data_IF_389791694952
#
_entry.id   IF_389791694952
#
_cell.length_a   1.000
_cell.length_b   1.000
_cell.length_c   1.000
_cell.angle_alpha   90.00
_cell.angle_beta   90.00
_cell.angle_gamma   90.00
#
_symmetry.space_group_name_H-M   'P 1'
#
loop_
_entity.id
_entity.type
_entity.pdbx_description
1 polymer ?
#
# COMPACT_ATOMS: atom_id res chain seq x y z
N UNK A 1 -23.58 6.85 4.10
CA UNK A 1 -23.41 5.59 4.99
C UNK A 1 -23.46 4.53 3.50
N UNK A 2 -22.43 3.39 3.76
CA UNK A 2 -22.09 2.24 2.84
C UNK A 2 -22.83 1.27 2.85
N UNK A 3 -23.37 0.64 2.04
CA UNK A 3 -24.07 -0.70 1.56
C UNK A 3 -23.06 -1.63 0.70
N UNK A 4 -22.96 -2.75 1.03
CA UNK A 4 -22.47 -3.66 0.86
C UNK A 4 -23.06 -4.03 -0.50
N UNK A 5 -22.50 -4.50 -1.54
CA UNK A 5 -22.76 -4.57 -2.98
C UNK A 5 -22.23 -6.25 -2.41
N UNK A 6 -22.80 -6.84 -4.10
CA UNK A 6 -22.31 -8.64 -4.95
C UNK A 6 -20.99 -8.37 -4.51
N UNK A 7 -20.47 -9.66 -3.78
CA UNK A 7 -18.94 -9.68 -3.58
C UNK A 7 -18.27 -10.30 -5.42
N UNK A 8 -17.34 -10.12 -5.05
CA UNK A 8 -16.50 -10.09 -6.48
C UNK A 8 -15.68 -11.33 -6.69
N UNK A 9 -15.76 -13.08 -6.79
CA UNK A 9 -15.25 -14.21 -6.44
C UNK A 9 -13.89 -14.16 -6.68
N UNK A 10 -13.42 -14.57 -6.36
CA UNK A 10 -11.83 -14.84 -6.30
C UNK A 10 -11.28 -16.50 -6.84
N UNK A 11 -10.46 -17.04 -7.97
CA UNK A 11 -9.72 -18.81 -7.86
C UNK A 11 -9.35 -18.79 -6.77
N UNK A 12 -8.71 -18.05 -5.98
CA UNK A 12 -7.99 -18.37 -4.09
C UNK A 12 -8.27 -17.36 -3.37
N UNK A 13 -7.85 -17.81 -2.16
CA UNK A 13 -8.11 -17.06 -1.08
C UNK A 13 -6.91 -15.87 -0.87
N UNK A 14 -7.98 -14.87 -0.10
CA UNK A 14 -6.39 -14.09 -0.07
C UNK A 14 -5.54 -14.35 1.24
N UNK A 15 -4.47 -14.45 1.36
CA UNK A 15 -3.13 -14.82 1.68
C UNK A 15 -2.97 -13.89 2.80
N UNK A 16 -2.85 -14.17 4.50
CA UNK A 16 -2.57 -13.14 5.93
C UNK A 16 -1.93 -12.40 5.66
N UNK A 17 -1.67 -11.58 4.95
CA UNK A 17 -0.49 -10.13 4.34
C UNK A 17 -1.50 -9.39 4.58
N UNK A 18 -0.79 -8.02 5.34
CA UNK A 18 -1.31 -6.81 5.68
C UNK A 18 -0.84 -5.99 4.22
N UNK A 19 -1.86 -5.07 3.83
CA UNK A 19 -2.14 -4.44 2.71
C UNK A 19 -1.88 -5.63 0.70
N UNK A 20 -2.60 -6.56 1.49
CA UNK A 20 -2.97 -7.78 0.74
C UNK A 20 -3.37 -7.12 -0.73
N UNK A 21 -4.51 -6.21 -0.85
CA UNK A 21 -5.21 -5.72 -1.40
C UNK A 21 -5.05 -4.26 -2.15
N UNK A 22 -4.62 -4.27 -3.75
CA UNK A 22 -4.20 -3.45 -4.74
C UNK A 22 -5.61 -2.98 -5.29
N UNK A 23 -5.66 -1.69 -5.73
CA UNK A 23 -6.48 -1.20 -7.07
C UNK A 23 -5.95 -0.49 -7.73
N UNK A 24 -6.46 -0.19 -8.84
CA UNK A 24 -6.41 0.61 -10.16
C UNK A 24 -7.41 0.93 -10.43
N UNK A 25 -7.80 1.87 -10.52
CA UNK A 25 -8.84 2.28 -11.89
C UNK A 25 -8.38 3.04 -12.95
N UNK A 26 -9.31 2.97 -14.14
CA UNK A 26 -9.03 3.37 -15.49
C UNK A 26 -10.01 4.52 -15.21
N UNK A 27 -10.31 5.44 -15.17
CA UNK A 27 -11.35 6.34 -15.56
C UNK A 27 -11.81 6.31 -17.12
N UNK A 28 -10.58 6.26 -18.28
CA UNK A 28 -10.99 6.53 -19.29
C UNK A 28 -11.36 5.30 -19.69
N UNK A 29 -11.69 4.03 -18.93
CA UNK A 29 -12.45 2.86 -19.72
C UNK A 29 -13.54 2.46 -18.56
N UNK A 30 -13.60 2.82 -17.22
CA UNK A 30 -14.84 3.11 -16.49
C UNK A 30 -14.26 1.12 -15.67
N UNK A 31 -13.20 0.95 -15.82
CA UNK A 31 -12.90 -0.08 -15.18
C UNK A 31 -11.89 -0.44 -13.65
N UNK A 32 -12.15 -0.94 -13.25
CA UNK A 32 -11.56 -1.41 -11.44
C UNK A 32 -11.07 -2.67 -12.00
N UNK A 33 -9.58 -2.42 -11.97
CA UNK A 33 -8.61 -3.90 -11.52
C UNK A 33 -8.24 -4.02 -10.30
N UNK A 34 -8.38 -5.52 -9.44
CA UNK A 34 -7.88 -6.14 -8.41
C UNK A 34 -6.36 -6.80 -8.75
N UNK A 35 -5.80 -6.37 -7.73
CA UNK A 35 -4.69 -7.30 -7.44
C UNK A 35 -4.92 -8.23 -5.59
N UNK A 36 -4.86 -9.27 -5.40
CA UNK A 36 -5.32 -9.37 -4.39
C UNK A 36 -4.05 -10.75 -4.38
N UNK A 37 -2.63 -11.52 -3.07
CA UNK A 37 -2.14 -12.06 -3.09
C UNK A 37 -2.36 -13.23 -2.55
N UNK A 38 -2.30 -14.41 -3.20
CA UNK A 38 -2.62 -16.15 -2.92
C UNK A 38 -1.31 -17.06 -2.44
N UNK A 39 -0.65 -16.46 -1.66
CA UNK A 39 0.67 -17.72 -1.39
C UNK A 39 1.83 -17.31 -2.64
N UNK A 40 2.24 -18.19 -3.70
CA UNK A 40 3.01 -17.69 -4.39
C UNK A 40 2.65 -17.56 -5.66
N UNK A 41 1.39 -17.16 -5.63
CA UNK A 41 0.42 -16.66 -6.71
C UNK A 41 -0.45 -15.01 -6.39
N UNK A 42 -0.15 -14.25 -7.63
CA UNK A 42 -1.52 -13.30 -7.17
C UNK A 42 -2.36 -13.48 -8.26
N UNK A 43 -3.48 -13.20 -7.85
CA UNK A 43 -5.43 -12.66 -8.62
C UNK A 43 -4.87 -11.25 -9.06
N UNK A 44 -5.22 -11.35 -10.51
CA UNK A 44 -5.15 -9.70 -11.46
C UNK A 44 -6.88 -10.74 -11.69
N UNK A 45 -7.88 -9.25 -11.46
CA UNK A 45 -9.32 -9.41 -12.05
C UNK A 45 -9.63 -8.11 -12.13
N UNK A 46 -10.47 -8.14 -13.42
CA UNK A 46 -11.11 -6.72 -13.43
C UNK A 46 -12.58 -6.77 -13.44
N UNK A 47 -12.68 -6.03 -13.29
CA UNK A 47 -14.51 -5.74 -12.89
C UNK A 47 -14.86 -4.28 -13.36
N UNK A 48 -16.31 -4.47 -14.17
CA UNK A 48 -17.37 -3.55 -14.36
C UNK A 48 -17.15 -1.97 -13.06
N UNK A 49 -17.91 -1.53 -13.24
CA UNK A 49 -18.26 -0.32 -12.22
C UNK A 49 -18.89 -1.13 -11.08
N UNK A 50 -20.05 -1.76 -11.36
CA UNK A 50 -20.92 -1.83 -10.69
C UNK A 50 -20.51 -3.11 -9.98
N UNK A 51 -18.98 -4.18 -9.73
CA UNK A 51 -18.72 -5.35 -9.45
C UNK A 51 -18.36 -6.45 -9.80
N UNK A 52 -19.01 -6.43 -11.19
CA UNK A 52 -19.21 -6.98 -12.17
C UNK A 52 -17.99 -7.73 -12.94
N UNK A 53 -17.08 -9.11 -12.46
CA UNK A 53 -15.60 -9.77 -13.08
C UNK A 53 -16.03 -9.89 -14.53
N UNK A 54 -15.06 -9.46 -14.91
CA UNK A 54 -15.31 -9.10 -16.93
C UNK A 54 -13.93 -9.93 -17.09
N UNK A 55 -12.63 -10.24 -16.28
CA UNK A 55 -11.79 -10.82 -16.67
C UNK A 55 -10.55 -11.45 -15.39
N UNK A 56 -10.17 -12.64 -15.26
CA UNK A 56 -9.18 -13.06 -14.68
C UNK A 56 -8.34 -13.78 -14.69
N UNK A 57 -6.80 -13.71 -14.34
CA UNK A 57 -5.57 -14.00 -14.52
C UNK A 57 -4.96 -14.24 -13.10
N UNK A 58 -4.28 -15.43 -13.27
CA UNK A 58 -3.42 -15.69 -11.97
C UNK A 58 -2.11 -15.63 -12.28
N UNK A 59 -1.37 -14.63 -12.05
CA UNK A 59 0.02 -14.34 -11.74
C UNK A 59 1.09 -15.15 -10.82
N UNK A 60 1.95 -15.73 -11.49
CA UNK A 60 3.35 -16.88 -10.35
C UNK A 60 4.39 -15.93 -10.37
N UNK A 61 4.94 -16.06 -9.17
CA UNK A 61 6.16 -15.15 -9.02
C UNK A 61 7.28 -15.85 -10.07
N UNK A 62 8.27 -15.20 -10.56
CA UNK A 62 9.03 -16.03 -11.77
C UNK A 62 10.35 -16.83 -10.69
N UNK A 63 10.72 -18.20 -10.80
CA UNK A 63 11.31 -18.50 -10.05
C UNK A 63 12.66 -19.73 -10.90
N UNK A 64 13.68 -19.65 -10.39
CA UNK A 64 14.60 -21.14 -11.21
C UNK A 64 14.37 -22.07 -10.85
N UNK A 65 14.59 -22.81 -12.12
CA UNK A 65 13.91 -24.31 -12.36
C UNK A 65 14.72 -25.13 -10.66
N UNK A 66 13.91 -25.90 -10.26
CA UNK A 66 14.15 -26.48 -9.40
C UNK A 66 13.70 -26.14 -8.01
N UNK A 67 13.20 -24.78 -7.84
CA UNK A 67 13.11 -24.40 -6.67
C UNK A 67 11.58 -23.90 -6.27
N UNK A 68 11.64 -24.34 -4.95
CA UNK A 68 9.81 -23.96 -4.50
C UNK A 68 9.51 -22.39 -4.92
N UNK A 69 8.57 -22.72 -5.18
CA UNK A 69 7.95 -20.70 -5.93
C UNK A 69 7.94 -19.71 -4.78
N UNK A 70 8.32 -18.64 -4.52
CA UNK A 70 8.72 -17.96 -3.39
C UNK A 70 7.17 -16.95 -3.18
N UNK A 71 6.94 -17.07 -2.03
CA UNK A 71 5.78 -16.39 -1.39
C UNK A 71 6.11 -14.66 -1.81
N UNK A 72 4.68 -14.49 -2.66
CA UNK A 72 4.51 -13.49 -3.01
C UNK A 72 4.18 -12.14 -1.30
N UNK A 73 4.99 -11.33 -1.23
CA UNK A 73 4.54 -10.37 -0.09
C UNK A 73 3.73 -8.80 0.13
N UNK A 74 3.52 -8.53 -1.44
CA UNK A 74 2.96 -7.47 -1.82
C UNK A 74 2.70 -7.83 -3.42
N UNK A 75 1.43 -7.14 -4.09
CA UNK A 75 0.80 -6.92 -5.43
C UNK A 75 0.51 -5.07 -5.00
N UNK A 76 1.13 -4.53 -6.08
CA UNK A 76 0.63 -3.17 -6.28
C UNK A 76 0.86 -2.45 -7.74
N UNK A 77 -0.13 -1.69 -8.04
CA UNK A 77 -0.12 -0.92 -9.28
C UNK A 77 0.50 0.52 -8.81
N UNK A 78 1.88 0.69 -9.66
CA UNK A 78 2.61 1.67 -9.70
C UNK A 78 2.17 2.91 -11.16
N UNK A 79 1.31 3.79 -10.72
CA UNK A 79 0.89 4.91 -11.66
C UNK A 79 2.24 5.89 -11.32
N UNK A 80 2.35 5.63 -12.74
CA UNK A 80 3.78 6.85 -13.27
C UNK A 80 3.35 8.13 -14.37
N UNK A 81 3.71 8.84 -14.23
CA UNK A 81 3.66 10.24 -15.37
C UNK A 81 3.29 9.78 -16.38
N UNK A 82 3.80 8.59 -17.40
CA UNK A 82 3.92 8.27 -18.70
C UNK A 82 3.41 6.19 -18.54
N UNK A 83 3.12 5.82 -17.33
CA UNK A 83 3.03 4.55 -17.82
C UNK A 83 2.57 3.62 -16.43
N UNK A 84 1.79 2.97 -16.66
CA UNK A 84 1.57 1.74 -15.30
C UNK A 84 2.31 1.03 -15.32
N UNK A 85 3.03 0.82 -14.24
CA UNK A 85 3.45 -1.09 -14.12
C UNK A 85 2.87 -1.69 -13.09
N UNK A 86 2.35 -3.10 -12.88
CA UNK A 86 2.62 -4.13 -11.90
C UNK A 86 3.67 -4.13 -11.65
N UNK A 87 3.63 -3.94 -9.68
CA UNK A 87 4.94 -4.65 -9.20
C UNK A 87 4.43 -5.63 -8.17
N UNK A 88 5.29 -6.98 -8.26
CA UNK A 88 5.35 -7.62 -7.70
C UNK A 88 6.48 -7.73 -6.70
N UNK A 89 6.24 -7.75 -5.03
CA UNK A 89 7.81 -8.07 -4.13
C UNK A 89 7.24 -9.89 -3.71
N UNK A 90 8.49 -10.09 -3.27
CA UNK A 90 8.56 -11.49 -2.76
C UNK A 90 9.90 -11.90 -1.95
N UNK A 91 9.73 -13.14 -1.22
CA UNK A 91 11.03 -13.72 -0.49
C UNK A 91 12.44 -13.45 -1.65
N UNK A 92 12.41 -12.91 -2.63
CA UNK A 92 13.10 -14.02 -3.63
C UNK A 92 13.80 -12.29 -4.39
N UNK A 93 12.74 -11.34 -4.58
CA UNK A 93 12.99 -10.35 -5.23
C UNK A 93 11.58 -9.38 -5.57
N UNK A 94 11.67 -8.81 -6.43
CA UNK A 94 11.19 -7.44 -7.06
C UNK A 94 10.57 -7.47 -8.68
N UNK A 95 9.97 -7.68 -9.09
CA UNK A 95 9.14 -7.82 -10.33
C UNK A 95 8.21 -7.08 -11.05
N UNK A 96 8.54 -6.21 -12.03
CA UNK A 96 7.92 -5.33 -12.90
C UNK A 96 7.96 -6.06 -14.20
N UNK A 97 5.96 -5.73 -14.17
CA UNK A 97 5.40 -6.07 -15.22
C UNK A 97 4.49 -5.21 -15.73
N UNK A 98 3.99 -5.04 -17.08
CA UNK A 98 3.21 -4.20 -17.25
C UNK A 98 1.97 -4.19 -16.88
N UNK A 99 1.13 -3.04 -16.80
CA UNK A 99 -0.33 -3.15 -15.71
C UNK A 99 -1.11 -4.18 -15.80
N UNK A 100 -1.05 -4.81 -17.22
CA UNK A 100 -2.07 -6.40 -17.24
C UNK A 100 -1.15 -7.59 -16.90
N UNK A 101 -0.29 -7.38 -16.21
CA UNK A 101 0.94 -8.54 -16.17
C UNK A 101 1.10 -9.34 -17.16
N UNK A 102 1.05 -9.51 -18.21
CA UNK A 102 1.80 -10.34 -19.23
C UNK A 102 2.99 -10.27 -19.43
N UNK A 103 3.43 -9.08 -19.56
CA UNK A 103 5.12 -9.05 -19.74
C UNK A 103 6.06 -8.88 -18.43
N UNK A 104 6.68 -9.61 -18.40
CA UNK A 104 7.89 -8.89 -17.07
C UNK A 104 8.57 -8.20 -17.75
N UNK A 105 8.48 -6.72 -17.42
CA UNK A 105 9.95 -5.56 -17.88
C UNK A 105 11.34 -5.40 -16.99
N UNK A 106 10.72 -6.09 -16.12
CA UNK A 106 12.11 -5.76 -15.07
C UNK A 106 12.21 -6.93 -13.95
N UNK A 107 13.06 -7.43 -13.30
CA UNK A 107 13.35 -7.98 -12.36
C UNK A 107 14.79 -8.11 -11.26
N UNK A 108 14.89 -8.01 -10.43
CA UNK A 108 15.51 -7.46 -9.33
C UNK A 108 15.99 -8.68 -8.26
N UNK A 109 16.69 -9.24 -7.85
CA UNK A 109 17.10 -10.33 -7.01
C UNK A 109 17.67 -9.26 -5.76
N UNK A 110 16.74 -9.97 -4.73
CA UNK A 110 17.17 -9.27 -3.39
C UNK A 110 18.46 -10.31 -2.86
N UNK A 111 19.49 -10.20 -2.73
CA UNK A 111 20.67 -11.06 -1.99
C UNK A 111 20.78 -10.79 -0.23
N UNK A 112 20.29 -11.95 -0.01
CA UNK A 112 21.18 -12.40 1.06
C UNK A 112 22.39 -11.92 1.59
N UNK A 113 23.61 -11.85 0.79
CA UNK A 113 24.60 -11.56 1.29
C UNK A 113 24.95 -12.52 2.63
N UNK A 114 25.58 -11.49 3.26
CA UNK A 114 25.91 -12.57 4.76
C UNK A 114 24.82 -12.50 5.83
N UNK A 115 23.61 -12.31 5.22
CA UNK A 115 22.64 -12.23 6.55
C UNK A 115 22.59 -13.51 7.21
N UNK A 116 22.59 -13.76 8.46
CA UNK A 116 21.97 -14.52 9.20
C UNK A 116 21.14 -15.63 8.93
N UNK A 117 20.68 -16.89 8.62
CA UNK A 117 20.16 -17.84 7.74
C UNK A 117 18.49 -17.74 8.89
N UNK A 118 18.77 -17.20 9.89
CA UNK A 118 17.42 -16.76 10.52
C UNK A 118 16.55 -15.87 9.93
N UNK A 119 16.95 -14.64 9.31
CA UNK A 119 16.27 -13.71 8.73
C UNK A 119 15.82 -14.22 7.22
N UNK A 120 14.20 -13.79 7.58
CA UNK A 120 13.94 -14.09 5.99
C UNK A 120 14.55 -12.98 5.17
N UNK A 121 14.68 -13.05 3.85
CA UNK A 121 15.05 -12.11 3.09
C UNK A 121 13.20 -11.43 2.38
N UNK A 122 13.33 -10.98 2.23
CA UNK A 122 11.57 -10.55 1.29
C UNK A 122 11.64 -8.65 0.99
N UNK A 123 10.77 -8.20 0.00
CA UNK A 123 10.73 -6.90 -0.42
C UNK A 123 9.07 -6.63 0.26
N UNK A 124 8.74 -5.87 0.36
CA UNK A 124 7.31 -5.06 0.65
C UNK A 124 7.12 -3.34 0.71
N UNK A 125 5.70 -3.10 1.01
CA UNK A 125 6.32 -1.56 0.90
C UNK A 125 6.57 -1.09 -0.67
N UNK A 126 5.43 -0.55 -1.41
CA UNK A 126 5.39 -0.35 -2.97
C UNK A 126 4.68 0.55 -3.08
N UNK A 127 5.57 2.12 -3.38
CA UNK A 127 4.93 3.25 -4.18
C UNK A 127 5.63 3.61 -5.50
N UNK A 128 4.93 4.29 -6.30
CA UNK A 128 5.10 5.21 -6.64
C UNK A 128 5.44 6.99 -6.68
N UNK A 129 6.66 7.55 -6.83
CA UNK A 129 7.22 8.99 -6.45
C UNK A 129 7.78 9.72 -7.88
N UNK A 130 6.68 10.09 -8.50
CA UNK A 130 7.43 11.08 -9.58
C UNK A 130 7.61 9.78 -11.08
N UNK A 131 9.08 9.71 -11.24
CA UNK A 131 9.08 8.51 -12.26
C UNK A 131 9.82 7.53 -11.57
N UNK A 132 10.08 7.36 -10.29
CA UNK A 132 10.66 6.35 -9.50
C UNK A 132 9.39 5.36 -9.09
N UNK A 133 9.82 4.14 -9.03
CA UNK A 133 9.27 3.28 -8.26
C UNK A 133 10.30 2.78 -6.60
N UNK A 134 9.50 3.14 -5.72
CA UNK A 134 10.23 2.80 -4.15
C UNK A 134 9.91 1.52 -3.49
N UNK A 135 10.95 0.49 -3.31
CA UNK A 135 10.18 -0.45 -2.31
C UNK A 135 11.20 -0.61 -1.72
N UNK A 136 10.54 -1.03 -0.35
CA UNK A 136 11.39 -1.75 0.86
C UNK A 136 11.71 -3.11 1.03
N UNK A 137 12.58 -2.97 1.77
CA UNK A 137 13.65 -4.42 1.87
C UNK A 137 13.54 -4.69 3.34
N UNK A 138 13.67 -5.91 3.37
CA UNK A 138 13.69 -6.75 4.99
C UNK A 138 14.82 -6.30 6.04
N UNK A 139 15.88 -5.22 5.35
CA UNK A 139 17.22 -5.14 5.79
C UNK A 139 16.99 -3.31 6.19
N UNK A 140 15.59 -2.68 6.22
CA UNK A 140 15.46 -1.13 6.56
C UNK A 140 16.22 -0.62 5.52
N UNK A 141 16.42 -1.04 4.42
CA UNK A 141 16.64 -0.14 2.87
C UNK A 141 15.37 -0.17 1.77
N UNK A 142 15.58 1.17 1.36
CA UNK A 142 14.61 1.44 0.63
C UNK A 142 14.59 1.35 -0.50
N UNK A 143 14.44 0.80 -1.54
CA UNK A 143 15.21 0.73 -3.29
C UNK A 143 14.64 1.47 -3.99
N UNK A 144 15.18 2.61 -4.92
CA UNK A 144 14.40 3.61 -5.58
C UNK A 144 15.31 3.20 -7.26
N UNK A 145 14.12 2.85 -8.23
CA UNK A 145 14.43 2.14 -9.41
C UNK A 145 13.63 3.51 -10.39
N UNK A 146 14.71 4.37 -11.05
CA UNK A 146 14.52 5.17 -12.12
C UNK A 146 13.22 4.73 -13.18
N UNK A 147 12.08 4.66 -13.73
CA UNK A 147 11.12 4.56 -14.64
C UNK A 147 11.35 5.05 -16.06
N UNK A 148 11.64 4.44 -16.91
CA UNK A 148 11.84 5.04 -18.39
C UNK A 148 10.09 5.06 -18.79
N UNK A 149 10.20 6.06 -19.97
CA UNK A 149 8.64 6.46 -20.65
C UNK A 149 8.34 5.04 -20.87
N UNK A 150 9.14 4.20 -21.69
CA UNK A 150 8.70 3.04 -22.27
C UNK A 150 10.18 1.96 -22.42
N UNK A 151 9.84 0.69 -22.55
CA UNK A 151 10.83 -0.37 -22.48
C UNK A 151 11.40 -1.25 -21.27
N UNK A 152 12.51 -1.59 -21.17
CA UNK A 152 12.74 -2.39 -19.98
C UNK A 152 14.14 -1.89 -19.37
N UNK A 153 14.80 -0.83 -19.63
CA UNK A 153 15.31 -0.62 -19.17
C UNK A 153 15.59 0.54 -17.87
N UNK A 154 15.04 -0.16 -17.15
CA UNK A 154 14.44 0.28 -15.42
C UNK A 154 16.04 -0.05 -14.67
N UNK A 155 16.17 0.53 -14.41
CA UNK A 155 17.90 0.80 -13.29
C UNK A 155 17.11 1.43 -11.38
N UNK A 156 18.25 0.56 -10.99
CA UNK A 156 18.78 1.10 -9.45
C UNK A 156 19.11 2.27 -9.40
N UNK A 157 18.65 3.05 -8.90
CA UNK A 157 19.66 4.38 -8.68
C UNK A 157 19.94 5.08 -7.73
N UNK A 158 19.00 4.42 -6.74
CA UNK A 158 19.27 5.02 -4.70
C UNK A 158 18.95 3.89 -4.41
N UNK A 159 19.63 3.98 -2.96
CA UNK A 159 19.40 2.58 -1.79
C UNK A 159 19.18 4.16 -0.40
N UNK A 160 18.32 3.71 -0.28
CA UNK A 160 17.91 4.79 0.56
C UNK A 160 17.97 4.02 2.16
N UNK A 161 18.73 5.04 3.23
CA UNK A 161 19.13 4.10 4.49
C UNK A 161 18.25 5.64 5.65
N UNK A 162 17.66 4.87 6.19
CA UNK A 162 16.58 5.42 7.68
C UNK A 162 16.54 4.41 8.69
N UNK A 163 16.36 3.49 7.73
CA UNK A 163 15.23 2.40 8.68
C UNK A 163 16.64 1.25 9.50
N UNK A 164 16.32 0.79 10.12
CA UNK A 164 17.16 -0.21 11.03
C UNK A 164 16.42 -1.88 11.45
N UNK A 165 15.33 -1.45 10.97
CA UNK A 165 13.88 -3.03 11.04
C UNK A 165 13.47 -2.73 9.41
N UNK A 166 13.05 -4.20 8.66
CA UNK A 166 12.02 -4.26 7.95
C UNK A 166 11.27 -3.07 7.46
N UNK A 167 11.16 -2.60 6.06
CA UNK A 167 10.63 -1.74 5.92
C UNK A 167 8.71 -2.37 6.25
N UNK A 168 7.62 -1.61 6.45
CA UNK A 168 6.52 -2.30 6.47
C UNK A 168 6.07 -1.78 5.34
N UNK A 169 5.76 -0.53 4.68
CA UNK A 169 5.14 0.42 3.92
C UNK A 169 5.51 1.68 3.62
N UNK A 170 4.82 1.99 2.47
CA UNK A 170 5.57 3.21 1.56
C UNK A 170 4.28 4.24 1.14
N UNK A 171 4.82 5.31 1.41
CA UNK A 171 3.60 6.28 1.23
C UNK A 171 3.89 7.36 0.13
N UNK A 172 3.33 8.09 -0.91
CA UNK A 172 3.74 9.11 -1.15
C UNK A 172 2.37 10.35 -1.54
N UNK A 173 2.64 11.35 -1.80
CA UNK A 173 1.82 12.53 -1.66
C UNK A 173 1.55 12.02 -2.67
N UNK A 174 -0.19 12.40 -2.63
CA UNK A 174 -0.75 12.18 -4.28
C UNK A 174 -0.72 13.26 -4.97
N UNK A 175 -0.32 13.44 -6.31
CA UNK A 175 0.17 14.53 -7.30
C UNK A 175 -0.84 15.33 -7.42
N UNK A 176 -1.11 16.59 -6.43
CA UNK A 176 -1.92 17.96 -5.78
C UNK A 176 -1.19 18.77 -5.82
N UNK A 177 -0.25 19.31 -5.94
CA UNK A 177 0.57 20.85 -5.45
C UNK A 177 1.93 20.41 -5.82
N UNK A 178 2.45 21.69 -6.03
CA UNK A 178 4.05 21.84 -6.78
C UNK A 178 4.38 22.24 -5.67
N UNK A 179 4.57 22.18 -4.37
CA UNK A 179 5.00 22.86 -3.18
C UNK A 179 4.82 22.17 -1.86
N UNK A 180 4.94 20.42 -1.97
CA UNK A 180 4.82 20.15 -0.70
C UNK A 180 6.31 19.40 -0.15
N UNK A 181 6.55 19.88 1.11
CA UNK A 181 7.91 20.12 1.80
C UNK A 181 8.36 18.59 1.76
N UNK A 182 6.94 17.79 1.85
CA UNK A 182 7.58 16.53 1.77
C UNK A 182 6.81 15.82 1.07
N UNK A 183 6.99 14.57 0.34
CA UNK A 183 6.34 14.09 -0.92
C UNK A 183 6.38 12.24 -0.58
N UNK A 184 7.34 11.57 0.28
CA UNK A 184 6.88 10.34 0.84
C UNK A 184 7.37 10.17 2.16
N UNK A 185 6.56 9.16 2.48
CA UNK A 185 7.08 8.75 3.60
C UNK A 185 7.02 6.94 3.96
N UNK A 186 8.00 6.41 4.31
CA UNK A 186 8.73 5.05 5.14
C UNK A 186 8.20 4.71 6.47
N UNK A 187 7.76 3.27 6.48
CA UNK A 187 7.20 2.78 7.93
C UNK A 187 8.28 1.90 8.27
N UNK A 188 8.71 1.36 9.20
CA UNK A 188 8.86 0.14 9.74
C UNK A 188 8.57 -0.66 10.70
N UNK A 189 9.06 -1.97 11.06
CA UNK A 189 8.49 -2.90 12.09
C UNK A 189 8.81 -2.38 13.76
N UNK A 190 9.78 -1.50 14.00
CA UNK A 190 10.04 -0.69 14.98
C UNK A 190 9.12 0.32 15.46
N UNK A 191 7.73 0.82 14.39
CA UNK A 191 6.89 1.89 14.03
C UNK A 191 7.64 3.08 13.77
N UNK A 192 9.04 2.93 13.23
CA UNK A 192 9.63 4.18 12.83
C UNK A 192 9.19 4.69 11.59
N UNK A 193 9.26 6.17 11.16
CA UNK A 193 8.94 6.54 10.07
C UNK A 193 9.70 7.81 9.72
N UNK A 194 10.00 7.39 8.36
CA UNK A 194 11.27 8.01 7.37
C UNK A 194 10.36 9.20 6.76
N UNK A 195 10.44 10.56 7.00
CA UNK A 195 10.18 11.66 5.62
C UNK A 195 10.91 12.10 4.70
N UNK A 196 10.60 11.48 3.94
CA UNK A 196 11.29 12.27 2.68
C UNK A 196 10.81 13.54 1.37
N UNK A 197 11.77 14.12 1.21
CA UNK A 197 11.42 14.97 -0.23
C UNK A 197 12.27 13.92 -1.43
N UNK A 198 11.49 13.79 -2.69
CA UNK A 198 11.86 13.38 -3.97
C UNK A 198 13.02 14.75 -4.34
N UNK A 199 13.37 14.41 -5.86
CA UNK A 199 14.57 15.19 -6.18
C UNK A 199 15.29 14.39 -6.93
N UNK A 200 16.38 15.33 -7.72
CA UNK A 200 17.25 14.45 -8.64
C UNK A 200 18.05 13.37 -7.17
N UNK A 201 17.74 13.55 -5.77
CA UNK A 201 18.14 12.49 -5.49
C UNK A 201 16.78 12.78 -3.68
N UNK A 202 17.19 11.77 -3.43
CA UNK A 202 16.06 11.35 -2.68
C UNK A 202 16.89 11.75 -0.68
N UNK A 203 15.92 13.19 0.07
CA UNK A 203 15.79 13.70 0.66
C UNK A 203 15.33 12.83 2.16
N UNK A 204 16.06 12.76 3.28
CA UNK A 204 15.59 12.37 4.68
C UNK A 204 15.54 13.65 5.04
N UNK A 205 14.14 13.97 5.69
CA UNK A 205 13.60 15.26 6.24
C UNK A 205 13.72 15.21 7.75
N UNK A 206 13.27 14.36 8.04
CA UNK A 206 12.75 13.90 9.16
C UNK A 206 12.49 12.21 9.61
N UNK A 207 12.63 11.77 10.70
CA UNK A 207 12.57 10.08 11.14
C UNK A 207 11.61 10.60 12.72
N UNK A 208 10.34 10.21 12.64
CA UNK A 208 9.06 9.77 13.55
C UNK A 208 9.61 8.56 14.39
N UNK A 209 9.63 8.50 15.59
CA UNK A 209 9.77 7.25 16.37
C UNK A 209 7.97 6.84 16.80
N UNK A 210 8.31 5.21 16.43
CA UNK A 210 6.72 5.30 16.80
C UNK A 210 6.46 4.28 18.07
N UNK A 211 7.47 4.31 18.90
CA UNK A 211 8.17 3.91 20.20
C UNK A 211 7.62 2.20 20.39
N UNK A 212 8.19 1.73 19.36
CA UNK A 212 8.39 0.26 19.88
C UNK A 212 7.06 -0.91 19.48
N UNK A 213 5.96 0.32 18.53
CA UNK A 213 4.34 -0.79 18.15
C UNK A 213 4.86 -0.86 16.46
N UNK A 214 5.10 -2.15 15.66
CA UNK A 214 4.85 -1.93 14.43
C UNK A 214 4.08 -1.18 13.29
N UNK A 215 4.52 -0.34 12.70
CA UNK A 215 3.59 0.12 11.67
C UNK A 215 2.97 -0.49 10.69
N UNK A 216 2.42 -1.54 10.40
CA UNK A 216 2.14 -2.41 9.40
C UNK A 216 1.42 -1.21 7.74
N UNK A 217 0.97 -0.28 7.99
CA UNK A 217 0.23 0.73 6.93
C UNK A 217 0.62 2.22 7.29
N UNK A 218 1.08 3.20 6.40
CA UNK A 218 1.21 4.64 5.96
C UNK A 218 0.30 5.42 4.93
N UNK A 219 -0.31 6.35 5.00
CA UNK A 219 -0.39 6.94 3.90
C UNK A 219 -0.16 8.86 4.05
N UNK A 220 -0.09 9.60 3.25
CA UNK A 220 0.45 10.82 3.21
C UNK A 220 -0.88 11.76 1.81
N UNK A 221 -1.06 12.55 3.27
CA UNK A 221 -2.27 13.38 2.93
C UNK A 221 -1.88 15.08 3.12
N UNK A 222 -1.63 15.51 1.61
CA UNK A 222 -1.65 17.28 2.34
C UNK A 222 -0.66 17.58 3.30
N UNK A 223 0.94 16.74 3.32
CA UNK A 223 1.51 16.99 4.55
C UNK A 223 1.25 16.33 5.69
N UNK A 224 0.00 15.76 5.45
CA UNK A 224 -0.56 14.70 6.87
C UNK A 224 -0.52 13.71 6.75
N UNK A 225 1.00 13.10 7.53
CA UNK A 225 1.08 11.60 7.59
C UNK A 225 -0.19 10.55 8.75
N UNK A 226 -0.69 9.99 7.76
CA UNK A 226 -1.54 8.62 8.86
C UNK A 226 -0.87 7.49 8.66
N UNK A 227 -0.56 6.85 10.20
CA UNK A 227 0.19 5.83 10.40
C UNK A 227 -1.11 5.08 11.12
N UNK A 228 -0.80 3.66 10.68
CA UNK A 228 -1.65 2.72 11.22
C UNK A 228 -0.87 1.95 12.46
N UNK A 229 -1.42 1.70 13.46
CA UNK A 229 -0.07 0.46 14.77
C UNK A 229 -0.55 -0.89 14.89
N UNK A 230 0.45 -2.05 14.96
CA UNK A 230 -0.09 -2.84 15.13
C UNK A 230 -0.88 -2.88 16.79
N UNK A 231 -1.14 -1.72 17.59
CA UNK A 231 -1.98 -2.21 18.72
C UNK A 231 -3.02 -1.34 18.84
N UNK A 232 -3.79 -1.07 17.47
CA UNK A 232 -4.91 -0.69 16.78
C UNK A 232 -5.19 0.57 16.57
N UNK A 233 -4.24 1.49 16.92
CA UNK A 233 -4.25 3.32 16.77
C UNK A 233 -3.69 3.57 15.47
N UNK A 234 -4.53 4.50 15.21
CA UNK A 234 -4.18 5.67 14.39
C UNK A 234 -3.47 6.56 14.11
N UNK A 235 -2.47 7.26 14.20
CA UNK A 235 -2.00 8.36 14.36
C UNK A 235 -1.73 9.45 13.75
N UNK A 236 -2.08 10.51 13.65
CA UNK A 236 -1.46 11.68 12.77
C UNK A 236 -0.51 12.93 12.83
N UNK A 237 0.41 12.71 11.81
CA UNK A 237 1.52 13.99 12.29
C UNK A 237 1.58 14.76 10.93
N UNK A 238 1.93 16.01 11.33
CA UNK A 238 2.35 16.71 10.55
C UNK A 238 3.72 16.26 9.75
N UNK A 239 3.75 16.19 8.55
CA UNK A 239 5.25 15.82 7.82
C UNK A 239 6.42 16.82 7.60
N UNK A 240 6.44 18.07 8.23
CA UNK A 240 7.25 19.12 7.68
C UNK A 240 7.52 19.08 9.17
N UNK A 241 6.95 18.82 10.07
CA UNK A 241 7.41 18.91 11.84
C UNK A 241 7.97 17.51 12.43
N UNK A 242 7.42 16.66 11.81
CA UNK A 242 7.04 15.27 12.53
C UNK A 242 6.19 15.61 14.32
N UNK A 243 5.81 16.58 14.16
CA UNK A 243 4.38 16.62 15.55
C UNK A 243 3.51 15.67 15.47
N UNK A 244 2.88 15.26 16.31
CA UNK A 244 1.61 14.01 16.20
C UNK A 244 0.64 15.43 17.01
N UNK A 245 -0.29 15.17 16.08
CA UNK A 245 -1.20 15.93 16.29
C UNK A 245 -2.98 15.23 16.69
N UNK A 246 -3.11 14.28 16.58
CA UNK A 246 -4.30 13.31 16.69
C UNK A 246 -3.55 12.11 17.11
N UNK A 247 -4.43 11.08 18.10
CA UNK A 247 -4.17 9.85 18.38
C UNK A 247 -5.74 9.20 18.45
N UNK A 248 -5.93 8.16 17.63
CA UNK A 248 -7.20 7.65 17.68
C UNK A 248 -7.08 6.04 18.28
N UNK A 249 -7.91 5.94 18.76
CA UNK A 249 -7.90 4.21 19.31
C UNK A 249 -9.24 3.56 18.55
N UNK A 250 -8.61 3.70 16.77
CA UNK A 250 -9.59 3.38 15.84
C UNK A 250 -9.81 2.05 16.05
N UNK A 251 -9.09 0.95 16.54
CA UNK A 251 -9.39 -0.56 16.34
C UNK A 251 -8.83 -1.51 17.88
N UNK A 252 -9.45 -2.62 18.00
CA UNK A 252 -9.02 -3.13 19.04
C UNK A 252 -8.38 -4.35 18.54
N UNK A 253 -6.86 -4.38 17.59
CA UNK A 253 -6.64 -5.12 17.48
C UNK A 253 -5.57 -4.20 16.11
N UNK A 254 -4.38 -4.95 15.78
CA UNK A 254 -3.76 -4.64 14.70
C UNK A 254 -4.21 -3.82 13.78
N UNK A 255 -4.35 -2.71 12.98
CA UNK A 255 -4.46 -2.26 11.66
C UNK A 255 -3.33 -2.89 10.62
N UNK A 256 -4.31 -3.57 9.78
CA UNK A 256 -3.14 -4.63 9.00
C UNK A 256 -3.11 -3.27 7.22
N UNK A 257 -4.38 -2.77 7.19
CA UNK A 257 -4.93 -1.72 6.02
C UNK A 257 -5.12 -0.21 6.25
N UNK A 258 -3.68 0.76 5.78
CA UNK A 258 -4.73 1.82 5.30
C UNK A 258 -5.09 2.22 4.11
N UNK A 259 -5.61 2.93 3.36
CA UNK A 259 -5.68 3.38 2.33
C UNK A 259 -6.79 5.05 2.03
N UNK A 260 -6.05 5.77 0.98
CA UNK A 260 -6.67 7.14 0.76
C UNK A 260 -7.32 7.10 -0.20
N UNK A 261 -8.45 7.97 -0.07
CA UNK A 261 -9.17 8.69 -1.59
C UNK A 261 -8.53 10.52 -1.34
N UNK A 262 -7.67 10.65 -2.08
CA UNK A 262 -7.23 12.26 -2.05
C UNK A 262 -7.87 13.15 -2.89
N UNK A 263 -9.01 13.16 -3.10
CA UNK A 263 -9.80 14.21 -3.82
C UNK A 263 -11.06 14.72 -2.63
N UNK A 264 -11.45 13.59 -1.67
CA UNK A 264 -12.36 13.66 -0.25
C UNK A 264 -12.10 13.74 0.63
N UNK A 265 -10.18 13.46 0.42
CA UNK A 265 -9.67 13.68 2.20
C UNK A 265 -9.87 12.35 3.12
N UNK A 266 -10.36 11.57 2.51
CA UNK A 266 -11.10 10.28 3.21
C UNK A 266 -9.41 9.03 3.54
N UNK A 267 -9.52 8.87 5.23
CA UNK A 267 -8.77 7.47 5.03
C UNK A 267 -9.78 6.38 5.35
N UNK A 268 -9.75 5.45 4.91
CA UNK A 268 -9.86 3.77 5.43
C UNK A 268 -8.57 3.40 6.11
N UNK A 269 -9.66 2.77 7.31
CA UNK A 269 -8.62 1.69 8.48
C UNK A 269 -9.10 0.99 8.18
N UNK A 270 -8.70 -0.61 8.59
CA UNK A 270 -8.87 -1.81 8.01
C UNK A 270 -8.40 -2.92 9.38
N UNK A 271 -9.02 -3.35 10.04
CA UNK A 271 -8.23 -4.44 11.51
C UNK A 271 -8.46 -6.12 11.57
N UNK A 272 -8.08 -6.36 12.12
CA UNK A 272 -7.73 -8.00 12.58
C UNK A 272 -9.07 -7.96 13.21
N UNK A 273 -9.26 -7.19 13.71
CA UNK A 273 -10.64 -6.74 14.74
C UNK A 273 -12.62 -7.03 13.69
N UNK A 274 -11.88 -7.67 12.75
CA UNK A 274 -13.04 -7.56 11.51
C UNK A 274 -13.76 -5.85 11.12
N UNK A 275 -13.40 -5.19 11.93
CA UNK A 275 -13.60 -3.63 11.40
C UNK A 275 -13.08 -3.02 10.27
N UNK A 276 -13.88 -2.37 9.31
CA UNK A 276 -12.98 -0.97 8.68
C UNK A 276 -13.86 0.11 9.12
N UNK A 277 -13.03 1.69 9.49
CA UNK A 277 -14.01 2.78 9.36
C UNK A 277 -13.08 3.48 8.46
N UNK A 278 -14.00 4.48 8.12
CA UNK A 278 -14.16 5.77 7.29
C UNK A 278 -13.58 6.68 8.09
N UNK A 279 -12.06 7.95 7.73
CA UNK A 279 -12.13 8.88 8.40
C UNK A 279 -11.99 10.62 7.62
N UNK A 280 -12.98 11.12 7.61
CA UNK A 280 -12.57 12.48 7.08
C UNK A 280 -11.30 12.93 8.08
N UNK A 281 -10.31 13.21 7.19
CA UNK A 281 -8.95 14.51 7.20
C UNK A 281 -9.24 15.72 6.84
N UNK A 282 -9.07 16.68 7.34
CA UNK A 282 -8.95 18.15 7.48
C UNK A 282 -8.06 19.05 7.91
N UNK A 283 -7.57 20.08 7.60
CA UNK A 283 -6.15 21.01 8.12
C UNK A 283 -7.36 22.09 9.14
N UNK A 284 -7.10 22.48 9.76
CA UNK A 284 -7.79 23.76 10.16
C UNK A 284 -7.24 25.29 9.87
N UNK A 285 -7.96 25.89 8.89
CA UNK A 285 -7.80 27.26 8.15
C UNK A 285 -7.09 28.36 9.47
N UNK A 286 -7.59 28.39 10.67
CA UNK A 286 -7.20 29.35 11.70
C UNK A 286 -6.60 28.57 12.54
N UNK A 287 -6.10 27.14 12.63
CA UNK A 287 -5.28 26.76 13.89
C UNK A 287 -4.57 26.13 13.14
N UNK A 288 -4.25 25.91 11.98
CA UNK A 288 -3.49 24.53 11.42
C UNK A 288 -3.60 23.38 12.18
N UNK A 289 -4.18 23.21 12.86
CA UNK A 289 -4.50 22.06 13.31
C UNK A 289 -5.08 20.66 12.79
N UNK A 290 -4.32 19.38 12.42
CA UNK A 290 -4.78 18.36 11.76
C UNK A 290 -6.13 18.06 12.97
N UNK A 291 -7.20 17.25 11.77
CA UNK A 291 -8.51 16.91 12.43
C UNK A 291 -8.61 15.39 11.82
N UNK A 292 -9.86 14.94 12.55
CA UNK A 292 -9.48 13.52 12.07
C UNK A 292 -11.30 13.15 12.46
N UNK A 293 -12.57 13.25 11.60
CA UNK A 293 -13.58 13.30 11.48
C UNK A 293 -13.94 11.20 11.34
N UNK A 294 -14.48 10.75 12.46
CA UNK A 294 -15.23 9.10 12.03
C UNK A 294 -16.52 9.66 11.00
N UNK A 295 -16.52 8.99 9.95
CA UNK A 295 -17.75 9.08 9.24
C UNK A 295 -18.29 8.01 8.99
N UNK A 296 -17.90 6.42 9.03
CA UNK A 296 -18.58 5.22 8.75
C UNK A 296 -17.51 4.12 9.82
N UNK A 297 -18.22 3.07 10.40
CA UNK A 297 -17.64 1.98 10.51
C UNK A 297 -18.59 0.63 10.03
N UNK A 298 -18.08 0.06 9.51
CA UNK A 298 -18.73 -1.38 8.82
C UNK A 298 -17.81 -2.79 9.20
N UNK A 299 -19.00 -3.03 9.73
CA UNK A 299 -18.27 -5.25 10.60
C UNK A 299 -18.68 -6.13 9.78
N UNK A 300 -17.25 -6.60 9.22
CA UNK A 300 -16.89 -7.30 8.11
C UNK A 300 -16.77 -8.55 8.76
N UNK A 301 -18.53 -9.58 9.04
CA UNK A 301 -18.59 -10.66 10.01
C UNK A 301 -17.64 -11.89 9.69
N UNK A 302 -16.74 -12.59 10.84
CA UNK A 302 -16.19 -14.03 10.53
C UNK A 302 -15.18 -13.60 9.71
N UNK A 303 -14.87 -12.83 9.94
CA UNK A 303 -13.42 -12.43 8.83
C UNK A 303 -12.24 -11.71 9.08
N UNK A 304 -11.35 -12.26 9.15
CA UNK A 304 -9.71 -11.86 9.11
C UNK A 304 -9.46 -10.74 8.36
N UNK A 305 -9.77 -9.73 8.22
CA UNK A 305 -9.42 -8.27 7.67
C UNK A 305 -8.03 -8.50 6.96
N UNK A 306 -7.65 -8.42 5.48
CA UNK A 306 -5.98 -8.81 5.33
C UNK A 306 -5.56 -6.93 4.15
N UNK A 307 -6.54 -6.98 3.43
CA UNK A 307 -6.35 -5.97 2.56
C UNK A 307 -7.93 -5.11 2.79
N UNK A 308 -7.33 -3.68 2.84
CA UNK A 308 -8.55 -2.72 2.25
C UNK A 308 -8.30 -1.74 1.41
N UNK A 309 -9.58 -0.85 0.06
CA UNK A 309 -8.77 0.23 -0.67
C UNK A 309 -9.96 0.80 -1.27
N UNK A 310 -10.17 2.04 -1.38
CA UNK A 310 -10.94 2.63 -1.92
C UNK A 310 -10.78 2.33 -3.51
N UNK A 311 -11.82 2.57 -4.06
CA UNK A 311 -12.43 1.85 -5.71
C UNK A 311 -11.95 2.64 -6.43
N UNK A 312 -12.23 4.32 -5.94
CA UNK A 312 -12.25 5.45 -6.24
C UNK A 312 -11.77 6.60 -5.68
N UNK A 313 -11.09 7.93 -6.20
CA UNK A 313 -10.50 9.09 -5.63
C UNK A 313 -11.67 9.57 -4.63
N UNK A 314 -12.47 9.71 -4.70
CA UNK A 314 -13.74 10.48 -4.44
C UNK A 314 -14.18 9.46 -2.81
N UNK A 315 -13.50 8.50 -2.91
CA UNK A 315 -14.15 7.55 -1.54
C UNK A 315 -15.30 7.21 -1.60
N UNK A 316 -16.17 7.05 -2.64
CA UNK A 316 -17.44 6.72 -2.72
C UNK A 316 -18.11 5.35 -2.65
N UNK A 317 -16.68 4.45 -2.88
CA UNK A 317 -16.53 3.23 -2.45
C UNK A 317 -15.52 2.39 -2.68
N UNK A 318 -15.24 0.88 -1.51
CA UNK A 318 -14.32 0.49 -0.93
C UNK A 318 -14.35 -1.17 -0.86
N UNK A 319 -13.05 -1.62 -1.38
CA UNK A 319 -12.99 -2.69 -1.17
C UNK A 319 -12.20 -3.45 -0.07
N UNK A 320 -12.39 -4.73 0.34
CA UNK A 320 -11.81 -5.66 1.46
C UNK A 320 -11.69 -7.13 0.72
N UNK A 321 -10.33 -7.28 1.59
CA UNK A 321 -10.03 -8.86 1.30
C UNK A 321 -9.93 -9.49 2.84
N UNK A 322 -10.19 -10.77 2.98
CA UNK A 322 -10.33 -11.55 4.03
C UNK A 322 -9.18 -12.93 4.16
N UNK A 323 -8.44 -12.73 4.87
CA UNK A 323 -7.50 -14.38 5.06
C UNK A 323 -8.75 -15.68 4.78
N UNK A 324 -8.57 -16.61 3.76
CA UNK A 324 -8.90 -17.42 3.45
C UNK A 324 -10.12 -17.17 3.17
N UNK A 325 -10.63 -16.35 2.75
CA UNK A 325 -11.49 -15.84 1.84
C UNK A 325 -11.37 -15.83 0.51
N UNK A 326 -12.39 -16.34 -0.14
CA UNK A 326 -11.90 -16.41 -1.72
C UNK A 326 -13.06 -15.50 -2.99
N UNK A 327 -13.53 -14.72 -2.07
CA UNK A 327 -13.88 -13.09 -2.82
C UNK A 327 -13.75 -11.68 -2.36
N UNK A 328 -13.79 -10.58 -2.90
CA UNK A 328 -13.62 -9.27 -2.31
C UNK A 328 -14.50 -8.82 -2.19
N UNK A 329 -15.11 -8.41 -1.04
CA UNK A 329 -15.89 -7.89 -0.63
C UNK A 329 -15.80 -6.12 -1.06
N UNK A 330 -17.19 -5.99 -1.37
CA UNK A 330 -17.48 -4.20 -1.92
C UNK A 330 -18.39 -3.78 -1.24
N UNK A 331 -18.56 -2.45 -1.14
CA UNK A 331 -19.14 -0.92 -0.48
C UNK A 331 -19.36 0.26 -1.07
N UNK A 332 -20.83 0.83 -1.36
CA UNK A 332 -20.29 1.82 -2.03
C UNK A 332 -21.02 2.68 -0.92
N UNK A 333 -21.17 4.07 -1.24
CA UNK A 333 -21.64 5.27 -0.47
C UNK A 333 -23.39 4.81 -1.17
N UNK A 334 -24.52 4.94 -0.24
CA UNK A 334 -25.94 4.97 -0.95
C UNK A 334 -25.59 6.88 -0.58
#
# INVERSE_FOLDING_TARGET
MFRRERPIPLRGSAAALCNNLSVLQLPTRNLTHFGVVHGPSTQLLTAAPEGVPLAQRQLYAKQAAGVSPPLITQVHWCILPFRVLLVLTSHRGIQMYESDGSVMVYWHALNSGDASPVHAVFARGIAACGHFICVGTWSGRVLVFDIPVKGPNIALCEELGGHQTPVTDIAVEPAQGQDCVADMVTADDSGLLCVWRSGPEFKLLTSIPGFGVPCPSVQLWQGIIAAGYGNGQVRLYEASTGALHVQINAHARAICALDLAPEAGKLLSASEDTFVHIWKLSRNPESDNIEAEHCHGECVPDTQVCGARFCDPSGSSFAVTGYDLAEILRFRSV
#
